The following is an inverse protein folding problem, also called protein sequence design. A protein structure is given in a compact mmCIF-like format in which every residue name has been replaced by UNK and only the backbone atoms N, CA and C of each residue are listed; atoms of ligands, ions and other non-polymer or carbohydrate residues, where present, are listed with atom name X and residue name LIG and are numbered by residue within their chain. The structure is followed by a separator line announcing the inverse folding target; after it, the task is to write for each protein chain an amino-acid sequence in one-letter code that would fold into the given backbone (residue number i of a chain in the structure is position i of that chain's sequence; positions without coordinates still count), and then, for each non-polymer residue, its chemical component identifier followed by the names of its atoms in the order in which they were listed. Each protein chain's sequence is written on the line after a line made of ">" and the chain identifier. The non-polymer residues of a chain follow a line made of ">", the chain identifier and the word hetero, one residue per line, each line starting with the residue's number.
data_IF_934046035820
#
_entry.id   IF_934046035820
#
_cell.length_a   1.000
_cell.length_b   1.000
_cell.length_c   1.000
_cell.angle_alpha   90.00
_cell.angle_beta   90.00
_cell.angle_gamma   90.00
#
_symmetry.space_group_name_H-M   'P 1'
#
loop_
_entity.id
_entity.type
_entity.pdbx_description
1 polymer ?
#
# COMPACT_ATOMS: atom_id res chain seq x y z
N UNK A 1 -15.34 57.33 -55.05
CA UNK A 1 -16.22 56.54 -55.18
C UNK A 1 -14.89 55.56 -54.26
N UNK A 2 -14.49 55.83 -53.51
CA UNK A 2 -13.88 54.50 -52.20
C UNK A 2 -14.20 54.68 -50.57
N UNK A 3 -15.45 54.16 -50.60
CA UNK A 3 -15.83 54.24 -49.28
C UNK A 3 -16.46 52.81 -48.88
N UNK A 4 -16.62 51.94 -49.62
CA UNK A 4 -17.44 50.71 -49.44
C UNK A 4 -16.40 49.17 -49.88
N UNK A 5 -15.22 49.58 -49.62
CA UNK A 5 -14.73 48.31 -49.90
C UNK A 5 -13.93 47.68 -48.36
N UNK A 6 -14.22 48.07 -47.65
CA UNK A 6 -13.71 47.76 -46.09
C UNK A 6 -15.61 46.40 -45.44
N UNK A 7 -16.37 46.32 -46.33
CA UNK A 7 -18.10 45.61 -45.69
C UNK A 7 -18.44 44.67 -46.49
N UNK A 8 -17.25 43.79 -47.30
CA UNK A 8 -17.08 42.65 -48.02
C UNK A 8 -15.75 41.13 -47.58
N UNK A 9 -15.39 41.51 -46.10
CA UNK A 9 -14.83 40.59 -45.71
C UNK A 9 -15.62 39.57 -44.52
N UNK A 10 -17.00 39.78 -44.95
CA UNK A 10 -17.78 39.12 -44.37
C UNK A 10 -17.51 37.34 -44.25
N UNK A 11 -17.13 37.37 -42.88
CA UNK A 11 -17.32 35.98 -41.68
C UNK A 11 -16.79 34.57 -42.76
N UNK A 12 -15.29 34.51 -42.73
CA UNK A 12 -14.37 33.26 -43.29
C UNK A 12 -14.37 33.23 -41.69
N UNK A 13 -14.73 32.19 -41.03
CA UNK A 13 -13.55 31.09 -40.39
C UNK A 13 -14.21 31.02 -38.86
N UNK A 14 -14.93 31.63 -38.07
CA UNK A 14 -15.56 31.00 -36.68
C UNK A 14 -16.06 30.64 -36.79
N UNK A 15 -16.48 29.97 -36.77
CA UNK A 15 -17.05 28.51 -36.58
C UNK A 15 -16.49 27.94 -34.94
N UNK A 16 -16.86 29.21 -34.20
CA UNK A 16 -16.40 28.61 -32.98
C UNK A 16 -17.22 27.52 -32.00
N UNK A 17 -16.77 26.40 -31.33
CA UNK A 17 -17.48 25.70 -30.91
C UNK A 17 -19.11 26.16 -30.70
N UNK A 18 -20.05 25.69 -30.97
CA UNK A 18 -21.45 26.15 -31.14
C UNK A 18 -21.73 25.75 -29.29
N UNK A 19 -22.59 26.50 -28.15
CA UNK A 19 -23.18 26.22 -27.06
C UNK A 19 -23.31 25.41 -26.62
N UNK A 20 -24.51 24.62 -27.68
CA UNK A 20 -25.14 23.27 -27.70
C UNK A 20 -23.80 21.97 -28.15
N UNK A 21 -22.76 22.31 -28.93
CA UNK A 21 -22.26 21.21 -28.89
C UNK A 21 -20.79 21.07 -27.59
N UNK A 22 -20.80 22.01 -26.86
CA UNK A 22 -19.82 22.22 -25.64
C UNK A 22 -21.41 21.47 -24.39
N UNK A 23 -22.76 21.82 -24.16
CA UNK A 23 -22.98 21.32 -23.52
C UNK A 23 -23.76 19.88 -23.57
N UNK A 24 -23.30 19.36 -24.74
CA UNK A 24 -24.13 18.00 -24.78
C UNK A 24 -21.93 16.86 -24.93
N UNK A 25 -21.08 17.94 -24.85
CA UNK A 25 -20.02 16.88 -24.34
C UNK A 25 -19.86 17.14 -23.14
N UNK A 26 -20.21 18.30 -22.27
CA UNK A 26 -20.29 17.80 -20.56
C UNK A 26 -21.30 17.15 -20.26
N UNK A 27 -22.05 16.82 -21.25
CA UNK A 27 -23.10 15.75 -20.52
C UNK A 27 -22.56 14.45 -20.65
N UNK A 28 -21.82 13.95 -21.84
CA UNK A 28 -21.30 13.16 -21.94
C UNK A 28 -20.48 12.46 -20.75
N UNK A 29 -19.56 13.84 -20.87
CA UNK A 29 -18.01 13.61 -19.75
C UNK A 29 -19.00 13.17 -18.37
N UNK A 30 -20.16 13.58 -18.24
CA UNK A 30 -20.73 13.41 -16.77
C UNK A 30 -21.21 12.26 -16.43
N UNK A 31 -21.64 11.71 -17.69
CA UNK A 31 -22.29 10.08 -17.57
C UNK A 31 -21.15 9.43 -17.75
N UNK A 32 -20.23 9.30 -18.38
CA UNK A 32 -18.74 9.05 -18.22
C UNK A 32 -17.71 8.85 -17.20
N UNK A 33 -17.82 10.32 -16.40
CA UNK A 33 -16.80 10.07 -15.09
C UNK A 33 -17.54 9.64 -14.44
N UNK A 34 -18.84 9.55 -14.26
CA UNK A 34 -19.80 9.00 -13.15
C UNK A 34 -19.62 7.35 -13.14
N UNK A 35 -19.72 6.46 -14.19
CA UNK A 35 -19.59 4.96 -14.33
C UNK A 35 -17.85 5.04 -14.13
N UNK A 36 -17.25 5.24 -14.57
CA UNK A 36 -15.69 5.54 -14.33
C UNK A 36 -15.73 5.63 -13.03
N UNK A 37 -15.92 6.13 -12.05
CA UNK A 37 -15.82 6.52 -10.60
C UNK A 37 -15.97 5.40 -9.84
N UNK A 38 -17.27 4.70 -10.33
CA UNK A 38 -17.75 3.45 -9.79
C UNK A 38 -16.99 2.54 -9.73
N UNK A 39 -16.49 2.12 -10.72
CA UNK A 39 -15.36 0.87 -11.13
C UNK A 39 -13.85 0.92 -10.93
N UNK A 40 -13.37 2.17 -11.06
CA UNK A 40 -11.99 2.64 -10.66
C UNK A 40 -11.53 2.79 -9.32
N UNK A 41 -12.44 2.83 -8.51
CA UNK A 41 -12.61 3.42 -6.85
C UNK A 41 -12.35 1.48 -5.87
N UNK A 42 -13.29 0.95 -6.41
CA UNK A 42 -12.50 -0.23 -5.75
C UNK A 42 -11.58 -1.07 -6.58
N UNK A 43 -11.27 -1.10 -7.65
CA UNK A 43 -10.22 -1.32 -8.18
C UNK A 43 -8.62 -0.75 -7.88
N UNK A 44 -8.58 0.64 -7.54
CA UNK A 44 -7.31 1.10 -6.96
C UNK A 44 -7.35 0.41 -5.58
N UNK A 45 -8.44 0.40 -4.71
CA UNK A 45 -7.92 -0.06 -3.73
C UNK A 45 -7.40 -1.38 -3.44
N UNK A 46 -7.90 -2.17 -4.36
CA UNK A 46 -7.31 -3.85 -4.77
C UNK A 46 -5.55 -3.75 -5.13
N UNK A 47 -5.79 -2.52 -6.27
CA UNK A 47 -3.89 -2.69 -6.50
C UNK A 47 -3.26 -2.08 -5.37
N UNK A 48 -3.49 -1.00 -4.70
CA UNK A 48 -2.97 -0.48 -3.10
C UNK A 48 -2.97 -1.94 -2.14
N UNK A 49 -4.01 -2.99 -1.77
CA UNK A 49 -3.69 -4.01 -0.91
C UNK A 49 -2.93 -4.84 -1.22
N UNK A 50 -2.88 -5.42 -2.89
CA UNK A 50 -1.86 -5.67 -3.85
C UNK A 50 -0.41 -5.23 -3.22
N UNK A 51 0.23 -4.63 -3.60
CA UNK A 51 1.25 -3.56 -3.09
C UNK A 51 1.53 -3.38 -1.77
N UNK A 52 0.68 -2.95 -1.01
CA UNK A 52 1.05 -3.70 0.51
C UNK A 52 1.57 -5.00 1.08
N UNK A 53 0.63 -5.95 0.79
CA UNK A 53 0.62 -7.45 0.49
C UNK A 53 2.11 -7.85 -0.32
N UNK A 54 2.92 -7.56 -1.05
CA UNK A 54 3.92 -7.30 -1.48
C UNK A 54 5.13 -7.27 -0.11
N UNK A 55 5.22 -5.88 0.07
CA UNK A 55 6.08 -5.63 1.58
C UNK A 55 5.88 -6.19 2.60
N UNK A 56 4.61 -7.08 2.97
CA UNK A 56 4.40 -7.76 3.87
C UNK A 56 4.98 -9.12 3.58
N UNK A 57 4.79 -9.69 2.28
CA UNK A 57 5.36 -11.01 1.93
C UNK A 57 7.20 -10.64 1.68
N UNK A 58 7.78 -9.69 1.74
CA UNK A 58 9.05 -9.26 1.86
C UNK A 58 9.19 -9.61 3.15
N UNK A 59 8.46 -9.25 3.91
CA UNK A 59 9.18 -9.04 5.51
C UNK A 59 9.08 -10.97 5.70
N UNK A 60 7.98 -11.31 5.31
CA UNK A 60 7.88 -12.80 5.75
C UNK A 60 8.75 -13.53 5.26
N UNK A 61 9.81 -13.17 4.02
CA UNK A 61 11.14 -13.73 3.65
C UNK A 61 12.11 -13.61 4.43
N UNK A 62 12.09 -12.22 4.77
CA UNK A 62 13.34 -12.08 6.00
C UNK A 62 13.35 -12.67 7.13
N UNK A 63 12.35 -12.79 7.67
CA UNK A 63 11.48 -13.31 8.86
C UNK A 63 11.92 -15.03 8.74
N UNK A 64 11.70 -15.35 7.38
CA UNK A 64 11.95 -16.87 7.17
C UNK A 64 13.34 -17.31 7.18
N UNK A 65 14.25 -16.40 6.73
CA UNK A 65 15.68 -16.24 7.34
C UNK A 65 16.43 -16.02 8.28
N UNK A 66 15.97 -15.38 8.77
CA UNK A 66 16.28 -14.75 10.53
C UNK A 66 16.34 -16.33 11.45
N UNK A 67 14.47 -17.00 11.39
CA UNK A 67 14.33 -18.17 11.77
C UNK A 67 15.41 -19.57 11.30
N UNK A 68 15.79 -19.26 10.05
CA UNK A 68 16.37 -20.14 9.68
C UNK A 68 18.12 -20.40 10.05
N UNK A 69 18.57 -18.62 10.23
CA UNK A 69 19.73 -19.02 11.05
C UNK A 69 19.97 -18.78 11.94
N UNK A 70 19.08 -18.78 12.88
CA UNK A 70 18.76 -19.04 14.50
C UNK A 70 18.01 -20.30 14.91
N UNK A 71 18.03 -20.90 14.17
CA UNK A 71 17.07 -22.56 14.30
C UNK A 71 17.87 -23.12 15.56
N UNK A 72 18.72 -22.61 15.92
CA UNK A 72 19.71 -23.58 17.03
C UNK A 72 18.89 -22.93 18.94
N UNK A 73 18.09 -21.33 19.05
CA UNK A 73 17.44 -21.22 19.80
C UNK A 73 16.16 -21.31 19.91
N UNK A 74 15.73 -21.96 18.52
CA UNK A 74 14.39 -22.43 18.88
C UNK A 74 13.48 -23.34 19.07
N UNK A 75 12.98 -23.73 19.98
CA UNK A 75 12.76 -24.69 19.95
C UNK A 75 11.05 -25.06 20.17
N UNK A 76 9.79 -24.26 20.22
CA UNK A 76 8.64 -24.04 20.15
C UNK A 76 8.05 -23.17 18.84
N UNK A 77 6.99 -22.69 19.04
CA UNK A 77 6.30 -21.97 18.16
C UNK A 77 6.58 -20.20 18.78
N UNK A 78 6.92 -19.28 18.24
CA UNK A 78 7.48 -18.30 18.51
C UNK A 78 6.50 -16.94 18.11
N UNK A 79 6.41 -15.58 18.91
CA UNK A 79 5.25 -15.10 18.17
C UNK A 79 5.53 -13.49 18.47
N UNK A 80 6.33 -12.86 17.60
CA UNK A 80 6.94 -11.79 17.65
C UNK A 80 6.10 -10.40 17.36
N UNK A 81 5.75 -9.75 18.06
CA UNK A 81 5.23 -8.23 17.43
C UNK A 81 5.96 -7.16 17.72
N UNK A 82 5.73 -6.62 16.61
CA UNK A 82 6.83 -5.23 16.15
C UNK A 82 5.48 -3.67 16.51
N UNK A 83 5.60 -2.73 17.00
CA UNK A 83 4.93 -2.22 16.98
C UNK A 83 5.42 -0.71 17.56
N UNK A 84 4.82 0.48 17.75
CA UNK A 84 5.50 1.78 18.03
C UNK A 84 5.83 1.86 19.46
N UNK A 85 5.00 1.31 20.63
CA UNK A 85 5.55 0.99 21.81
C UNK A 85 6.69 0.60 22.07
N UNK A 86 7.05 -0.19 21.40
CA UNK A 86 8.19 -1.91 21.76
C UNK A 86 8.22 -2.99 20.91
N UNK A 87 8.57 -3.35 20.70
CA UNK A 87 8.72 -4.75 19.72
C UNK A 87 9.12 -5.96 21.14
N UNK A 88 8.30 -7.17 20.90
CA UNK A 88 7.79 -8.14 21.53
C UNK A 88 8.06 -9.33 21.09
N UNK A 89 9.01 -10.01 21.59
CA UNK A 89 9.28 -11.90 21.14
C UNK A 89 10.67 -11.76 21.55
N UNK A 90 10.84 -13.51 21.21
CA UNK A 90 12.22 -13.32 21.03
C UNK A 90 13.24 -12.68 20.71
N UNK A 91 14.35 -12.68 22.27
CA UNK A 91 15.35 -11.48 21.47
C UNK A 91 16.66 -11.31 20.86
N UNK A 92 16.96 -12.45 20.33
CA UNK A 92 18.00 -13.04 19.33
C UNK A 92 17.30 -12.73 17.70
N UNK A 93 16.03 -13.40 17.75
CA UNK A 93 15.14 -13.35 16.55
C UNK A 93 14.85 -11.51 15.99
N UNK A 94 14.65 -10.73 17.05
CA UNK A 94 14.32 -9.42 17.05
C UNK A 94 15.66 -8.95 16.67
N UNK A 95 16.49 -8.87 17.07
CA UNK A 95 17.65 -8.88 16.64
C UNK A 95 18.66 -9.14 15.43
N UNK A 96 18.49 -10.17 14.84
CA UNK A 96 18.81 -10.86 13.68
C UNK A 96 17.91 -9.93 12.28
N UNK A 97 16.11 -9.99 12.56
CA UNK A 97 15.36 -9.08 12.08
C UNK A 97 16.20 -7.71 11.83
N UNK A 98 16.01 -6.74 13.20
CA UNK A 98 16.68 -5.37 13.25
C UNK A 98 17.98 -5.36 12.06
N UNK A 99 19.34 -6.05 11.83
CA UNK A 99 20.03 -6.22 11.14
C UNK A 99 19.87 -6.49 9.66
N UNK A 100 18.61 -7.89 9.46
CA UNK A 100 18.31 -7.67 7.78
C UNK A 100 17.33 -6.91 7.40
N UNK A 101 16.63 -6.29 8.34
CA UNK A 101 15.86 -4.94 8.05
C UNK A 101 17.07 -3.86 7.73
N UNK A 102 17.78 -3.75 8.26
CA UNK A 102 18.56 -2.74 8.44
C UNK A 102 18.42 -1.55 9.63
N UNK A 103 17.50 -1.86 10.21
CA UNK A 103 16.78 -0.70 11.27
C UNK A 103 18.17 -1.34 12.76
N UNK A 104 18.18 0.12 13.23
CA UNK A 104 19.64 0.51 14.32
C UNK A 104 19.81 -0.69 15.39
N UNK A 105 20.14 -1.05 15.74
CA UNK A 105 20.27 -2.15 17.32
C UNK A 105 19.58 -1.48 18.38
N UNK A 106 19.54 -0.53 18.47
CA UNK A 106 19.21 0.92 19.74
C UNK A 106 17.74 0.88 19.32
N UNK A 107 17.36 0.57 17.95
CA UNK A 107 15.56 0.72 17.31
C UNK A 107 14.77 0.08 18.94
N UNK A 108 14.01 0.81 19.42
CA UNK A 108 12.43 0.23 19.49
C UNK A 108 11.68 -0.22 18.86
N UNK A 109 11.10 -0.03 17.93
CA UNK A 109 10.49 -0.61 16.87
C UNK A 109 11.03 -0.63 15.63
N UNK A 110 11.36 -1.99 15.15
CA UNK A 110 10.82 -2.39 13.92
C UNK A 110 10.20 -1.89 12.94
N UNK A 111 9.11 -1.86 13.47
CA UNK A 111 7.64 -1.24 13.04
C UNK A 111 8.10 0.30 11.95
N UNK A 112 8.04 1.51 13.07
CA UNK A 112 8.21 2.52 12.56
C UNK A 112 9.32 2.73 11.73
N UNK A 113 10.34 2.32 12.25
CA UNK A 113 11.87 2.55 11.56
C UNK A 113 11.75 2.13 10.09
N UNK A 114 11.32 0.58 10.13
CA UNK A 114 11.16 -0.41 8.78
C UNK A 114 9.76 0.25 7.68
N UNK A 115 9.08 0.18 8.28
CA UNK A 115 7.44 0.34 7.71
C UNK A 115 6.88 2.30 8.21
N UNK A 116 7.80 2.98 7.96
CA UNK A 116 7.52 4.49 8.37
C UNK A 116 5.90 4.54 7.73
N UNK A 117 5.56 6.32 8.41
CA UNK A 117 4.27 6.66 7.60
C UNK A 117 4.22 6.75 6.04
N UNK A 118 2.96 5.84 5.81
CA UNK A 118 2.91 6.18 4.14
C UNK A 118 3.61 5.42 3.24
N UNK A 119 4.42 3.89 3.98
CA UNK A 119 4.15 2.95 3.44
C UNK A 119 3.66 2.51 2.60
N UNK A 120 2.76 1.79 3.50
CA UNK A 120 1.00 1.66 3.02
C UNK A 120 0.10 2.35 3.00
N UNK A 121 -0.46 1.79 1.32
CA UNK A 121 -1.00 2.77 0.53
C UNK A 121 -2.75 2.41 0.92
N UNK A 122 -3.05 1.38 1.12
CA UNK A 122 -4.32 0.97 1.04
C UNK A 122 -5.46 1.40 2.24
N UNK A 123 -6.45 1.57 2.33
CA UNK A 123 -7.39 1.49 3.40
C UNK A 123 -6.51 1.07 4.87
N UNK A 124 -6.91 0.09 4.44
CA UNK A 124 -6.53 -0.89 5.65
C UNK A 124 -5.06 -1.07 6.06
N UNK A 125 -4.29 -1.02 5.15
CA UNK A 125 -2.51 -0.81 5.58
C UNK A 125 -2.30 0.30 6.14
N UNK A 126 -2.60 1.75 6.06
CA UNK A 126 -2.81 2.68 6.52
C UNK A 126 -2.87 2.87 8.19
N UNK A 127 -4.59 2.03 8.32
CA UNK A 127 -4.18 2.00 9.90
C UNK A 127 -3.99 0.95 10.63
N UNK A 128 -2.75 0.24 10.25
CA UNK A 128 -2.16 -0.65 10.72
C UNK A 128 -1.18 0.02 11.73
N UNK A 129 -0.92 -0.64 12.91
CA UNK A 129 -0.40 -0.14 14.17
C UNK A 129 0.57 -1.05 14.78
N UNK A 130 0.42 -2.50 14.50
CA UNK A 130 1.74 -3.60 14.71
C UNK A 130 1.15 -4.18 13.17
N UNK A 131 2.66 -5.19 13.47
CA UNK A 131 2.82 -6.47 12.66
C UNK A 131 3.63 -7.78 13.51
N UNK A 132 2.30 -8.46 13.34
CA UNK A 132 3.05 -9.89 14.31
C UNK A 132 4.05 -10.78 13.13
N UNK A 133 4.51 -11.44 13.82
CA UNK A 133 4.94 -12.59 13.06
C UNK A 133 5.23 -13.91 13.55
N UNK A 134 4.47 -14.66 13.21
CA UNK A 134 4.34 -16.39 13.58
C UNK A 134 5.25 -16.71 13.27
N UNK A 135 5.82 -17.73 14.19
CA UNK A 135 6.68 -19.40 13.42
C UNK A 135 6.02 -20.53 14.53
N UNK A 136 5.78 -21.45 13.43
CA UNK A 136 5.40 -22.59 13.82
C UNK A 136 6.39 -23.42 13.57
N UNK A 137 6.99 -24.36 14.46
CA UNK A 137 8.33 -24.87 14.58
C UNK A 137 8.39 -26.27 14.01
N UNK A 138 7.15 -26.81 14.56
CA UNK A 138 6.09 -28.26 13.60
C UNK A 138 6.46 -28.05 12.08
N UNK A 139 6.40 -27.05 11.76
CA UNK A 139 6.36 -26.85 10.17
C UNK A 139 7.46 -25.88 9.85
N UNK A 140 7.87 -25.32 10.14
CA UNK A 140 9.23 -24.32 9.61
C UNK A 140 8.19 -23.35 9.25
N UNK A 141 6.89 -22.54 9.10
CA UNK A 141 6.52 -21.58 8.55
C UNK A 141 5.92 -20.66 9.24
N UNK A 142 6.71 -19.77 8.70
CA UNK A 142 6.44 -18.14 9.01
C UNK A 142 5.25 -17.50 8.31
N UNK A 143 4.41 -16.89 9.26
CA UNK A 143 3.17 -15.99 8.90
C UNK A 143 3.57 -14.82 9.26
N UNK A 144 3.11 -14.10 8.27
CA UNK A 144 3.34 -12.43 8.66
C UNK A 144 1.83 -11.78 8.58
N UNK A 145 1.40 -10.57 9.41
CA UNK A 145 0.13 -10.48 9.51
C UNK A 145 0.41 -8.66 9.82
N UNK A 146 -0.54 -7.73 9.47
CA UNK A 146 -0.91 -6.39 10.32
C UNK A 146 -1.60 -6.33 10.93
N UNK A 147 -1.88 -5.55 12.10
CA UNK A 147 -3.12 -5.21 12.94
C UNK A 147 -3.78 -3.83 13.58
N UNK A 148 -4.00 -3.76 13.85
CA UNK A 148 -4.88 -2.87 14.49
C UNK A 148 -5.48 -3.11 15.60
N UNK A 149 -4.77 -3.02 16.73
CA UNK A 149 -5.54 -3.84 17.85
C UNK A 149 -5.45 -4.64 17.91
N UNK A 150 -6.19 -5.19 18.16
CA UNK A 150 -6.48 -6.66 17.91
C UNK A 150 -7.25 -7.00 16.76
N UNK A 151 -7.64 -6.35 15.89
CA UNK A 151 -8.04 -6.32 14.45
C UNK A 151 -6.64 -6.43 13.73
N UNK A 152 -7.09 -7.61 12.57
CA UNK A 152 -5.94 -8.26 11.93
C UNK A 152 -6.85 -7.64 10.92
N UNK A 153 -5.54 -7.48 10.28
CA UNK A 153 -6.21 -6.50 8.70
C UNK A 153 -4.93 -7.05 7.58
N UNK A 154 -5.56 -6.45 6.59
CA UNK A 154 -5.16 -7.55 5.17
C UNK A 154 -4.82 -8.99 5.31
N UNK A 155 -4.72 -10.25 4.35
CA UNK A 155 -4.89 -11.32 4.27
C UNK A 155 -3.06 -11.74 4.94
N UNK A 156 -3.02 -12.64 4.98
CA UNK A 156 -1.69 -13.16 6.41
C UNK A 156 -0.76 -13.11 5.38
N UNK A 157 0.27 -12.83 5.29
CA UNK A 157 1.38 -13.32 4.67
C UNK A 157 2.75 -14.18 4.82
N UNK A 158 2.22 -15.72 3.99
CA UNK A 158 2.83 -17.08 4.56
C UNK A 158 4.01 -17.27 4.07
N UNK A 159 5.07 -18.12 4.41
CA UNK A 159 6.32 -18.11 3.67
C UNK A 159 5.75 -19.56 3.10
N UNK A 160 6.90 -19.47 1.91
CA UNK A 160 6.89 -20.87 1.39
C UNK A 160 7.39 -21.86 1.37
#
# INVERSE_FOLDING_TARGET
>A
MMREELRKSKKLGNKGFSLIEMIIVIAIMAILVGVVGTAVLPYMEKSRKAKDMQIVSGISTSALAVFAEHADVISTDEHIVTNSTGDTGNSTILAGLKELLGVPATSTSIFDDYLPAGTFQSKDGKSATSLHIDYVYATGKVTVQLYNGTTALLDPAVSK
#
